data_IF_008081736683
#
_entry.id   IF_008081736683
#
_cell.length_a   1.000
_cell.length_b   1.000
_cell.length_c   1.000
_cell.angle_alpha   90.00
_cell.angle_beta   90.00
_cell.angle_gamma   90.00
#
_symmetry.space_group_name_H-M   'P 1'
#
loop_
_entity.id
_entity.type
_entity.pdbx_description
1 polymer ?
#
# COMPACT_ATOMS: atom_id res chain seq x y z
N UNK A 1 -4.42 1.59 10.72
CA UNK A 1 -2.97 1.09 10.41
C UNK A 1 -2.94 1.20 8.60
N UNK A 2 -1.80 1.54 7.94
CA UNK A 2 -1.38 1.20 6.87
C UNK A 2 -0.07 0.92 6.53
N UNK A 3 -0.26 0.12 5.36
CA UNK A 3 0.77 -0.83 4.63
C UNK A 3 1.79 0.22 4.15
N UNK A 4 2.91 0.18 4.48
CA UNK A 4 4.17 0.84 4.38
C UNK A 4 4.99 0.71 3.22
N UNK A 5 5.74 1.38 2.31
CA UNK A 5 6.25 1.56 0.96
C UNK A 5 6.84 0.10 1.11
N UNK A 6 7.05 -1.04 -0.04
CA UNK A 6 7.01 -1.91 -0.32
C UNK A 6 6.42 -2.93 0.28
N UNK A 7 5.21 -2.82 1.42
CA UNK A 7 4.22 -3.97 1.90
C UNK A 7 3.44 -4.47 0.75
N UNK A 8 3.02 -5.91 1.09
CA UNK A 8 1.99 -6.11 0.59
C UNK A 8 0.55 -5.46 1.00
N UNK A 9 -0.15 -5.33 -0.06
CA UNK A 9 -1.51 -4.26 -0.12
C UNK A 9 -2.93 -5.51 -0.61
N UNK A 10 -3.98 -4.96 -0.36
CA UNK A 10 -5.33 -5.56 -0.99
C UNK A 10 -6.12 -4.53 -0.09
N UNK A 11 -7.42 -4.96 -0.06
CA UNK A 11 -8.47 -4.23 -0.12
C UNK A 11 -8.82 -3.89 1.90
N UNK A 12 -8.27 -4.72 2.26
CA UNK A 12 -8.38 -4.62 3.53
C UNK A 12 -7.32 -4.34 4.75
N UNK A 13 -6.16 -4.12 3.45
CA UNK A 13 -5.22 -3.61 4.07
C UNK A 13 -4.50 -2.59 2.74
N UNK A 14 -5.02 -1.40 3.20
CA UNK A 14 -4.65 -0.16 2.30
C UNK A 14 -3.23 0.14 2.81
N UNK A 15 -2.50 1.00 1.79
CA UNK A 15 -1.77 1.44 1.39
C UNK A 15 -1.52 3.07 2.46
N UNK A 16 -0.46 3.37 3.10
CA UNK A 16 -0.81 4.91 3.29
C UNK A 16 -0.77 6.22 2.57
N UNK A 17 -1.00 7.42 2.87
CA UNK A 17 -1.67 8.06 2.52
C UNK A 17 -0.01 8.52 1.02
N UNK A 18 -0.20 8.65 -0.11
CA UNK A 18 0.99 8.62 -0.88
C UNK A 18 0.95 7.64 -1.96
N UNK A 19 0.74 6.55 -1.30
CA UNK A 19 0.99 5.06 -1.81
C UNK A 19 0.15 4.22 -2.80
N UNK A 20 0.35 3.71 -3.81
CA UNK A 20 -1.09 2.94 -4.68
C UNK A 20 -0.23 1.92 -4.43
N UNK A 21 -1.54 0.97 -4.09
CA UNK A 21 -1.30 -0.53 -4.21
C UNK A 21 -1.49 -1.09 -5.45
N UNK A 22 -0.28 -2.02 -5.86
CA UNK A 22 -0.30 -2.58 -6.83
C UNK A 22 0.78 -4.20 -6.46
N UNK A 23 -0.04 -5.49 -6.04
CA UNK A 23 0.55 -6.15 -5.16
C UNK A 23 1.23 -5.36 -4.27
N UNK A 24 2.03 -4.96 -3.93
CA UNK A 24 2.47 -3.79 -2.88
C UNK A 24 2.62 -2.31 -2.91
N UNK A 25 2.72 -1.78 -1.64
CA UNK A 25 2.34 -0.52 -1.66
C UNK A 25 4.05 0.51 -2.58
N UNK A 26 3.42 1.25 -3.20
CA UNK A 26 4.71 2.08 -4.12
C UNK A 26 3.94 3.38 -4.09
N UNK A 27 5.48 4.34 -4.20
CA UNK A 27 4.81 5.49 -4.75
C UNK A 27 4.27 5.36 -6.25
N UNK A 28 3.04 5.99 -6.57
CA UNK A 28 2.65 6.11 -8.02
C UNK A 28 3.20 5.77 -9.31
#
# INVERSE_FOLDING_TARGET
YCQKFLWTCDSERPCCEGLVCRLWCKIN
#
